data_IF_243463657666
#
_entry.id   IF_243463657666
#
_cell.length_a   1.000
_cell.length_b   1.000
_cell.length_c   1.000
_cell.angle_alpha   90.00
_cell.angle_beta   90.00
_cell.angle_gamma   90.00
#
_symmetry.space_group_name_H-M   'P 1'
#
loop_
_entity.id
_entity.type
_entity.pdbx_description
1 polymer ?
#
# COMPACT_ATOMS: atom_id res chain seq x y z
N UNK A 1 18.01 -21.59 -24.99
CA UNK A 1 17.35 -20.81 -23.83
C UNK A 1 16.10 -21.19 -23.15
N UNK A 2 16.00 -21.14 -21.79
CA UNK A 2 14.97 -21.74 -21.35
C UNK A 2 13.34 -20.98 -21.48
N UNK A 3 12.34 -22.02 -21.65
CA UNK A 3 11.11 -20.57 -21.94
C UNK A 3 10.25 -20.81 -21.02
N UNK A 4 9.90 -19.76 -20.39
CA UNK A 4 8.56 -19.92 -19.61
C UNK A 4 7.17 -19.36 -19.91
N UNK A 5 6.35 -19.90 -19.74
CA UNK A 5 4.83 -19.19 -19.65
C UNK A 5 4.66 -17.65 -19.28
N UNK A 6 5.79 -17.18 -17.90
CA UNK A 6 5.63 -16.47 -16.87
C UNK A 6 6.96 -16.40 -16.60
N UNK A 7 7.25 -14.92 -16.55
CA UNK A 7 9.08 -14.73 -15.63
C UNK A 7 8.30 -13.70 -14.52
N UNK A 8 8.61 -13.50 -13.41
CA UNK A 8 8.20 -12.63 -12.57
C UNK A 8 9.56 -12.50 -11.84
N UNK A 9 9.25 -10.78 -11.78
CA UNK A 9 10.84 -10.34 -11.12
C UNK A 9 10.29 -9.51 -9.61
N UNK A 10 10.71 -10.62 -9.08
CA UNK A 10 10.25 -10.26 -7.00
C UNK A 10 9.51 -11.37 -6.51
N UNK A 11 10.21 -11.88 -5.66
CA UNK A 11 9.89 -12.70 -4.84
C UNK A 11 8.90 -12.49 -2.95
N UNK A 12 8.34 -11.54 -2.93
CA UNK A 12 7.91 -10.98 -2.03
C UNK A 12 6.55 -11.30 -2.11
N UNK A 13 5.63 -10.80 -1.35
CA UNK A 13 4.24 -11.03 -0.84
C UNK A 13 3.24 -11.07 -2.50
N UNK A 14 3.22 -10.07 -3.35
CA UNK A 14 2.66 -10.44 -4.75
C UNK A 14 3.14 -11.07 -5.59
N UNK A 15 4.56 -11.32 -6.27
CA UNK A 15 5.13 -12.09 -6.41
C UNK A 15 5.27 -13.57 -6.31
N UNK A 16 5.12 -14.15 -4.62
CA UNK A 16 5.01 -15.22 -4.59
C UNK A 16 3.65 -15.62 -4.47
N UNK A 17 2.69 -15.15 -4.40
CA UNK A 17 1.49 -15.13 -4.79
C UNK A 17 0.70 -15.82 -5.74
N UNK A 18 1.42 -14.72 -6.78
CA UNK A 18 1.14 -14.88 -8.38
C UNK A 18 1.82 -16.28 -8.90
N UNK A 19 2.66 -16.62 -8.32
CA UNK A 19 3.50 -17.33 -8.72
C UNK A 19 2.77 -18.63 -8.36
N UNK A 20 2.59 -18.93 -7.09
CA UNK A 20 1.64 -20.08 -7.00
C UNK A 20 -0.03 -20.09 -7.44
N UNK A 21 -0.26 -19.31 -8.19
CA UNK A 21 -1.84 -19.24 -8.40
C UNK A 21 -1.31 -19.71 -9.85
N UNK A 22 -0.11 -19.16 -10.74
CA UNK A 22 -0.09 -18.93 -12.24
C UNK A 22 0.36 -20.93 -11.83
N UNK A 23 1.21 -21.18 -11.29
CA UNK A 23 1.80 -22.30 -11.35
C UNK A 23 0.76 -23.73 -10.79
N UNK A 24 -0.37 -23.69 -9.89
CA UNK A 24 -1.00 -24.16 -9.86
C UNK A 24 -2.27 -24.33 -11.12
N UNK A 25 -2.57 -23.34 -11.73
CA UNK A 25 -3.08 -23.50 -13.01
C UNK A 25 -2.47 -24.01 -14.05
N UNK A 26 -1.43 -24.42 -13.91
CA UNK A 26 -0.36 -25.24 -14.83
C UNK A 26 0.51 -24.76 -16.26
N UNK A 27 0.62 -23.42 -15.90
CA UNK A 27 1.64 -22.64 -16.35
C UNK A 27 3.07 -22.73 -16.30
N UNK A 28 4.01 -23.02 -16.72
CA UNK A 28 5.15 -22.54 -16.61
C UNK A 28 5.83 -20.97 -15.59
N UNK A 29 6.17 -21.25 -14.60
CA UNK A 29 6.44 -20.34 -13.58
C UNK A 29 8.17 -19.80 -13.46
N UNK A 30 8.84 -18.92 -13.94
CA UNK A 30 9.77 -18.67 -13.41
C UNK A 30 9.56 -17.18 -12.47
N UNK A 31 10.71 -17.65 -11.30
CA UNK A 31 10.56 -15.91 -10.42
C UNK A 31 12.10 -15.71 -10.49
N UNK A 32 12.84 -14.44 -10.45
CA UNK A 32 13.79 -14.29 -9.48
C UNK A 32 13.68 -13.31 -8.83
N UNK A 33 14.73 -13.54 -8.15
CA UNK A 33 14.56 -12.20 -6.94
C UNK A 33 15.89 -12.03 -6.50
N UNK A 34 16.13 -11.14 -6.66
CA UNK A 34 17.35 -10.03 -6.29
C UNK A 34 18.31 -10.24 -4.90
N UNK A 35 17.93 -10.66 -4.25
CA UNK A 35 18.13 -11.32 -2.39
C UNK A 35 18.32 -12.94 -2.45
N UNK A 36 18.82 -12.72 -1.75
CA UNK A 36 19.62 -14.33 -1.01
C UNK A 36 18.31 -14.76 -0.11
N UNK A 37 18.24 -16.08 -0.37
CA UNK A 37 17.18 -16.98 0.24
C UNK A 37 17.01 -15.94 1.95
N UNK A 38 18.17 -15.86 2.53
CA UNK A 38 18.46 -15.43 3.36
C UNK A 38 17.99 -13.75 4.26
N UNK A 39 18.14 -13.49 2.94
CA UNK A 39 17.93 -11.95 3.08
C UNK A 39 16.58 -11.39 2.70
N UNK A 40 15.60 -12.17 2.12
CA UNK A 40 13.99 -12.02 1.38
C UNK A 40 13.74 -11.19 2.39
N UNK A 41 13.04 -9.74 2.28
CA UNK A 41 12.14 -9.23 2.98
C UNK A 41 12.77 -8.99 4.38
N UNK A 42 13.81 -8.77 4.50
CA UNK A 42 14.65 -8.46 5.97
C UNK A 42 14.72 -7.15 6.71
N UNK A 43 13.94 -5.90 5.61
CA UNK A 43 13.87 -4.49 5.94
C UNK A 43 13.08 -4.56 7.06
N UNK A 44 12.38 -5.06 7.45
CA UNK A 44 11.23 -5.21 9.11
C UNK A 44 11.10 -6.63 9.36
N UNK A 45 10.90 -6.55 10.76
CA UNK A 45 10.65 -8.22 11.25
C UNK A 45 9.22 -8.33 11.30
N UNK A 46 8.50 -7.58 11.73
CA UNK A 46 6.91 -7.87 12.11
C UNK A 46 6.29 -7.19 11.23
N UNK A 47 5.14 -7.68 9.90
CA UNK A 47 4.53 -6.99 10.07
C UNK A 47 2.73 -7.45 9.78
N UNK A 48 1.68 -7.12 9.51
CA UNK A 48 0.47 -7.82 10.31
C UNK A 48 -0.34 -7.26 8.78
N UNK A 49 -1.62 -8.29 8.88
CA UNK A 49 -2.78 -8.46 8.02
C UNK A 49 -4.60 -8.72 8.28
N UNK A 50 -5.19 -8.43 7.84
CA UNK A 50 -6.44 -9.12 8.03
C UNK A 50 -6.48 -10.28 8.13
N UNK A 51 -7.27 -10.74 9.09
CA UNK A 51 -7.91 -12.27 8.78
C UNK A 51 -8.53 -12.78 7.84
N UNK A 52 -9.43 -12.04 7.68
CA UNK A 52 -10.47 -11.95 6.51
C UNK A 52 -10.44 -11.71 5.14
N UNK A 53 -9.01 -11.01 5.12
CA UNK A 53 -8.06 -10.73 3.29
C UNK A 53 -7.31 -12.20 3.67
N UNK A 54 -6.87 -12.25 4.66
CA UNK A 54 -6.14 -13.27 4.30
C UNK A 54 -6.80 -14.63 4.45
N UNK A 55 -8.11 -15.18 4.80
CA UNK A 55 -9.05 -16.35 4.14
C UNK A 55 -9.55 -15.88 2.55
N UNK A 56 -9.44 -14.93 2.15
CA UNK A 56 -10.27 -14.45 0.85
C UNK A 56 -9.17 -14.57 0.02
N UNK A 57 -7.85 -14.91 0.46
CA UNK A 57 -6.91 -14.51 -0.89
C UNK A 57 -6.15 -16.30 -0.65
N UNK A 58 -6.79 -17.52 0.01
CA UNK A 58 -6.47 -18.38 1.05
C UNK A 58 -4.64 -18.33 1.22
N UNK A 59 -4.24 -17.40 2.12
CA UNK A 59 -2.81 -17.17 2.77
C UNK A 59 -3.06 -18.11 3.30
N UNK A 60 -1.75 -18.44 4.03
CA UNK A 60 -1.48 -19.57 5.13
C UNK A 60 -1.70 -18.11 6.45
N UNK A 61 -2.35 -18.75 7.75
CA UNK A 61 -2.67 -17.98 8.93
C UNK A 61 -1.93 -18.72 9.34
N UNK A 62 -0.69 -18.04 10.39
CA UNK A 62 0.15 -18.68 11.01
C UNK A 62 -0.79 -18.99 12.65
N UNK A 63 -0.60 -20.00 13.65
CA UNK A 63 -0.60 -20.40 14.65
C UNK A 63 0.50 -20.41 15.34
N UNK A 64 0.08 -20.05 16.88
CA UNK A 64 1.18 -20.56 18.33
C UNK A 64 2.00 -21.55 17.97
N UNK A 65 3.28 -21.16 17.97
CA UNK A 65 4.37 -22.44 17.46
C UNK A 65 4.87 -22.14 15.70
N UNK A 66 4.46 -21.78 15.37
CA UNK A 66 4.82 -21.82 13.49
C UNK A 66 5.90 -20.52 13.85
N UNK A 67 6.87 -21.11 13.14
CA UNK A 67 7.99 -19.73 12.64
C UNK A 67 7.48 -18.91 12.35
N UNK A 68 6.65 -18.86 11.84
CA UNK A 68 5.95 -17.36 11.14
C UNK A 68 4.99 -16.53 12.01
N UNK A 69 4.83 -17.10 12.89
CA UNK A 69 3.86 -16.32 14.09
C UNK A 69 4.06 -15.49 14.49
N UNK A 70 3.54 -14.38 14.75
CA UNK A 70 4.02 -13.24 15.97
C UNK A 70 3.00 -12.92 16.82
N UNK A 71 1.40 -12.89 16.48
CA UNK A 71 0.68 -12.31 17.66
C UNK A 71 -1.14 -12.19 16.57
N UNK A 72 -1.92 -12.32 17.67
CA UNK A 72 -3.15 -12.16 17.18
C UNK A 72 -3.89 -11.35 17.62
N UNK A 73 -4.53 -10.08 17.51
CA UNK A 73 -5.55 -9.13 18.09
C UNK A 73 -6.98 -8.96 17.36
N UNK A 74 -8.22 -9.06 18.46
CA UNK A 74 -9.32 -8.82 18.10
C UNK A 74 -10.19 -7.52 18.01
N UNK A 75 -9.36 -6.52 18.75
CA UNK A 75 -9.61 -5.07 18.65
C UNK A 75 -8.77 -4.53 18.86
N UNK A 76 -9.08 -2.95 18.51
CA UNK A 76 -8.11 -1.96 18.53
C UNK A 76 -8.48 -0.62 18.76
N UNK A 77 -7.87 0.78 18.77
CA UNK A 77 -8.59 1.91 19.30
C UNK A 77 -7.94 2.98 18.52
N UNK A 78 -8.76 4.02 17.88
CA UNK A 78 -8.27 5.01 17.49
C UNK A 78 -8.25 5.87 18.36
N UNK A 79 -7.11 6.94 18.80
CA UNK A 79 -6.84 7.70 20.00
C UNK A 79 -7.10 9.03 19.10
N UNK A 80 -7.59 10.22 19.34
CA UNK A 80 -7.58 11.70 19.33
C UNK A 80 -5.88 12.03 19.40
N UNK A 81 -5.77 13.27 18.85
CA UNK A 81 -3.96 13.61 18.72
C UNK A 81 -3.41 14.11 20.42
N UNK A 82 -4.58 13.97 21.32
CA UNK A 82 -4.11 14.04 22.84
C UNK A 82 -4.51 12.94 23.77
N UNK A 83 -5.24 12.06 23.29
CA UNK A 83 -5.32 10.71 23.64
C UNK A 83 -7.09 11.06 24.73
N UNK A 84 -7.62 12.13 23.98
CA UNK A 84 -8.34 12.26 25.16
C UNK A 84 -9.55 11.72 24.47
N UNK A 85 -10.26 11.47 23.10
CA UNK A 85 -10.61 10.54 23.17
C UNK A 85 -10.21 9.29 22.32
N UNK A 86 -10.94 8.31 22.30
CA UNK A 86 -11.21 7.09 21.46
C UNK A 86 -12.24 6.53 21.01
N UNK A 87 -12.21 5.57 19.66
CA UNK A 87 -12.92 4.94 18.62
C UNK A 87 -12.73 3.43 18.58
N UNK A 88 -13.36 2.45 19.12
CA UNK A 88 -13.12 1.37 18.83
C UNK A 88 -13.29 1.09 17.26
N UNK A 89 -12.13 -0.15 16.97
CA UNK A 89 -12.39 -1.05 15.76
C UNK A 89 -12.38 -2.31 16.48
N UNK A 90 -13.42 -3.48 15.87
CA UNK A 90 -13.45 -4.61 15.84
C UNK A 90 -12.89 -5.40 14.34
N UNK A 91 -11.64 -5.84 14.62
CA UNK A 91 -10.80 -6.67 13.76
C UNK A 91 -9.85 -7.84 14.09
N UNK A 92 -10.22 -8.89 13.79
CA UNK A 92 -9.60 -9.64 14.03
C UNK A 92 -7.80 -9.51 13.16
N UNK A 93 -6.49 -9.22 13.07
CA UNK A 93 -5.73 -8.96 12.74
C UNK A 93 -4.10 -10.16 13.25
N UNK A 94 -4.04 -10.49 12.47
CA UNK A 94 -2.65 -11.27 12.34
C UNK A 94 -1.11 -10.92 12.22
N UNK A 95 -0.60 -10.78 12.86
CA UNK A 95 0.61 -10.33 12.94
C UNK A 95 1.47 -11.50 12.41
N UNK A 96 2.86 -11.53 11.88
CA UNK A 96 3.79 -12.43 11.60
C UNK A 96 5.23 -11.79 11.48
N UNK A 97 5.89 -12.99 11.48
CA UNK A 97 7.33 -13.14 10.98
C UNK A 97 7.63 -12.84 9.61
N UNK A 98 7.80 -11.41 9.24
CA UNK A 98 7.30 -11.26 7.68
C UNK A 98 8.31 -12.08 6.68
N UNK A 99 10.22 -11.85 7.18
CA UNK A 99 10.75 -12.73 6.34
C UNK A 99 10.17 -14.66 6.03
N UNK A 100 10.08 -15.36 7.57
CA UNK A 100 9.18 -16.33 7.17
C UNK A 100 7.98 -16.65 6.50
N UNK A 101 7.36 -15.59 6.74
CA UNK A 101 5.99 -15.49 5.93
C UNK A 101 6.02 -15.53 4.78
N UNK A 102 6.80 -14.64 3.97
CA UNK A 102 7.46 -14.78 2.85
C UNK A 102 7.97 -15.60 2.26
N UNK A 103 8.51 -16.63 2.85
CA UNK A 103 9.41 -17.69 2.56
C UNK A 103 8.46 -18.83 2.63
N UNK A 104 7.57 -18.80 3.47
CA UNK A 104 6.37 -19.84 3.87
C UNK A 104 6.03 -19.83 1.77
N UNK A 105 5.76 -18.37 1.54
CA UNK A 105 4.76 -18.62 0.26
C UNK A 105 5.18 -18.90 -0.50
N UNK A 106 7.09 -18.58 -0.54
CA UNK A 106 7.84 -18.92 -1.83
C UNK A 106 8.12 -20.32 -2.00
N UNK A 107 7.83 -21.34 -0.59
CA UNK A 107 7.58 -22.52 -0.71
C UNK A 107 6.44 -23.04 -1.45
N UNK A 108 5.22 -22.93 -0.97
CA UNK A 108 4.15 -22.67 -1.32
C UNK A 108 3.46 -22.92 -3.03
N UNK A 109 4.76 -21.71 -3.42
CA UNK A 109 4.90 -21.58 -4.96
C UNK A 109 5.22 -22.57 -5.72
N UNK A 110 6.88 -22.93 -5.14
CA UNK A 110 7.86 -23.96 -5.92
C UNK A 110 6.50 -25.84 -5.40
N UNK A 111 6.19 -25.59 -4.71
CA UNK A 111 5.43 -26.68 -4.44
C UNK A 111 4.52 -26.67 -5.33
N UNK A 112 3.78 -25.89 -5.96
CA UNK A 112 2.62 -25.86 -7.10
C UNK A 112 3.55 -25.64 -8.19
N UNK A 113 4.72 -25.89 -8.61
CA UNK A 113 5.65 -26.02 -9.87
C UNK A 113 6.22 -25.04 -10.29
N UNK A 114 6.01 -23.62 -9.79
CA UNK A 114 6.77 -22.73 -10.12
C UNK A 114 8.57 -22.40 -9.63
N UNK A 115 9.36 -22.40 -10.32
CA UNK A 115 10.79 -22.44 -10.35
C UNK A 115 11.08 -20.79 -9.55
N UNK A 116 11.74 -21.15 -8.66
CA UNK A 116 12.36 -19.78 -8.38
C UNK A 116 14.19 -19.71 -8.01
N UNK A 117 14.99 -18.33 -8.68
CA UNK A 117 15.81 -18.07 -8.51
C UNK A 117 16.41 -16.97 -7.74
N UNK A 118 17.01 -17.01 -6.39
CA UNK A 118 17.82 -16.64 -5.87
C UNK A 118 19.16 -15.77 -6.14
N UNK A 119 19.20 -14.52 -5.73
CA UNK A 119 20.51 -13.90 -5.99
C UNK A 119 20.13 -13.13 -7.67
N UNK A 120 19.42 -13.35 -8.27
CA UNK A 120 19.15 -13.21 -9.91
C UNK A 120 18.05 -11.72 -10.00
N UNK A 121 19.03 -11.05 -10.18
CA UNK A 121 18.36 -9.10 -10.06
C UNK A 121 18.40 -8.54 -11.63
N UNK A 122 16.49 -8.73 -12.19
CA UNK A 122 16.01 -7.93 -13.41
C UNK A 122 17.49 -7.17 -13.78
N UNK A 123 17.78 -7.33 -15.08
CA UNK A 123 18.92 -6.21 -15.95
C UNK A 123 17.41 -5.31 -16.58
N UNK A 124 17.25 -6.37 -17.65
CA UNK A 124 16.34 -5.56 -18.89
C UNK A 124 15.71 -6.40 -18.91
N UNK A 125 14.72 -6.28 -20.72
CA UNK A 125 13.88 -6.46 -21.50
C UNK A 125 14.89 -7.55 -22.17
N UNK A 126 14.60 -9.00 -22.43
CA UNK A 126 14.75 -9.41 -23.61
C UNK A 126 13.80 -9.18 -24.49
N UNK A 127 14.13 -8.34 -26.21
CA UNK A 127 13.78 -8.48 -27.10
C UNK A 127 13.30 -9.02 -28.28
N UNK A 128 12.42 -9.08 -29.04
CA UNK A 128 12.56 -9.37 -30.35
C UNK A 128 13.46 -8.44 -31.50
N UNK A 129 13.47 -8.81 -32.49
CA UNK A 129 13.82 -7.82 -34.31
C UNK A 129 12.97 -6.73 -33.99
N UNK A 130 11.55 -6.65 -33.79
CA UNK A 130 10.63 -5.55 -33.46
C UNK A 130 10.41 -4.96 -32.07
N UNK A 131 11.09 -5.27 -31.37
CA UNK A 131 11.30 -4.39 -29.89
C UNK A 131 10.15 -5.12 -28.69
N UNK A 132 9.56 -6.33 -29.85
CA UNK A 132 8.53 -6.59 -28.69
C UNK A 132 9.27 -7.23 -27.22
N UNK A 133 8.66 -7.25 -26.13
CA UNK A 133 9.10 -8.19 -24.59
C UNK A 133 8.46 -9.72 -25.38
N UNK A 134 9.82 -10.40 -25.38
CA UNK A 134 9.61 -11.65 -25.38
C UNK A 134 10.79 -12.66 -23.99
N UNK A 135 10.58 -11.97 -23.22
CA UNK A 135 11.70 -12.44 -21.77
C UNK A 135 12.40 -11.67 -20.85
N UNK A 136 13.02 -11.48 -20.26
CA UNK A 136 14.23 -10.77 -19.78
C UNK A 136 15.78 -11.38 -19.65
N UNK A 137 16.51 -10.20 -19.35
CA UNK A 137 18.07 -10.58 -18.64
C UNK A 137 17.68 -10.02 -17.34
N UNK A 138 18.88 -11.15 -16.22
CA UNK A 138 18.60 -10.46 -14.79
C UNK A 138 20.28 -10.90 -15.02
N UNK A 139 20.83 -10.71 -14.00
CA UNK A 139 22.42 -11.04 -13.53
C UNK A 139 22.70 -11.79 -11.91
N UNK A 140 23.00 -12.67 -11.68
CA UNK A 140 23.39 -13.61 -10.95
C UNK A 140 24.93 -13.48 -10.50
N UNK A 141 25.71 -14.09 -9.60
CA UNK A 141 26.94 -13.90 -9.16
C UNK A 141 27.58 -14.54 -10.89
N UNK A 142 26.87 -15.55 -11.44
CA UNK A 142 27.53 -16.42 -12.51
C UNK A 142 27.92 -14.94 -14.16
N UNK A 143 27.20 -14.24 -13.39
CA UNK A 143 26.78 -13.21 -14.57
C UNK A 143 25.86 -12.97 -15.33
N UNK A 144 25.42 -12.40 -16.44
CA UNK A 144 24.21 -11.83 -17.39
C UNK A 144 23.37 -13.20 -17.90
N UNK A 145 22.41 -13.74 -17.31
CA UNK A 145 21.44 -14.82 -18.08
C UNK A 145 20.35 -14.44 -19.25
N UNK A 146 19.74 -15.01 -19.69
CA UNK A 146 18.97 -14.40 -20.52
C UNK A 146 17.43 -15.57 -20.32
N UNK A 147 16.46 -15.77 -20.18
CA UNK A 147 15.47 -16.33 -20.42
C UNK A 147 14.52 -15.63 -21.37
N UNK A 148 13.43 -16.51 -22.03
CA UNK A 148 12.18 -16.10 -22.74
C UNK A 148 10.92 -16.30 -21.99
N UNK A 149 9.95 -15.74 -21.78
CA UNK A 149 8.92 -15.94 -21.48
C UNK A 149 7.50 -14.71 -22.36
N UNK A 150 6.52 -15.49 -22.33
CA UNK A 150 5.17 -14.85 -23.13
C UNK A 150 4.83 -13.54 -21.92
N UNK A 151 5.43 -13.55 -21.18
CA UNK A 151 4.73 -12.33 -19.99
C UNK A 151 6.17 -11.82 -19.16
N UNK A 152 6.18 -10.88 -18.53
CA UNK A 152 7.33 -10.32 -17.62
C UNK A 152 6.18 -9.56 -16.33
N UNK A 153 6.77 -10.06 -15.47
CA UNK A 153 5.11 -9.57 -14.19
C UNK A 153 6.36 -8.52 -13.43
N UNK A 154 6.18 -7.32 -13.49
CA UNK A 154 6.97 -6.71 -12.29
C UNK A 154 6.39 -6.35 -10.82
N UNK A 155 7.19 -7.46 -9.82
CA UNK A 155 6.87 -7.11 -8.78
C UNK A 155 8.27 -6.53 -7.77
N UNK A 156 9.15 -6.34 -8.29
CA UNK A 156 10.39 -5.76 -7.62
C UNK A 156 9.24 -4.31 -6.50
N UNK A 157 9.07 -4.45 -6.27
CA UNK A 157 8.54 -3.00 -5.32
C UNK A 157 8.73 -1.84 -5.75
N UNK A 158 8.83 -0.84 -4.88
CA UNK A 158 8.90 1.01 -5.04
C UNK A 158 10.26 0.73 -5.82
N UNK A 159 11.28 0.00 -6.08
CA UNK A 159 12.13 0.15 -7.39
C UNK A 159 11.59 0.38 -8.76
N UNK A 160 10.63 -0.45 -8.95
CA UNK A 160 10.01 -0.48 -10.23
C UNK A 160 10.90 -0.85 -11.60
N UNK A 161 11.69 -2.13 -11.17
CA UNK A 161 13.27 -2.04 -11.59
C UNK A 161 12.96 -2.59 -13.46
N UNK A 162 11.80 -3.09 -13.32
CA UNK A 162 11.48 -3.63 -14.96
C UNK A 162 10.64 -2.46 -15.65
N UNK A 163 9.35 -2.27 -14.57
CA UNK A 163 8.62 -0.84 -15.39
C UNK A 163 9.20 0.17 -16.16
N UNK A 164 10.28 1.20 -14.90
CA UNK A 164 10.99 1.85 -15.37
C UNK A 164 12.31 1.64 -16.52
N UNK A 165 12.15 0.38 -16.92
CA UNK A 165 12.50 0.13 -18.45
C UNK A 165 11.73 0.26 -19.55
N UNK A 166 10.46 -0.24 -19.45
CA UNK A 166 9.94 0.25 -20.63
C UNK A 166 9.81 1.69 -21.24
N UNK A 167 9.39 2.00 -22.41
CA UNK A 167 9.49 3.94 -23.37
C UNK A 167 8.81 4.22 -22.74
N UNK A 168 9.09 5.47 -23.13
CA UNK A 168 7.79 6.87 -22.69
C UNK A 168 6.92 7.01 -22.99
N UNK A 169 6.63 6.08 -24.41
CA UNK A 169 5.37 6.08 -24.91
C UNK A 169 4.54 4.70 -24.58
N UNK A 170 4.65 3.66 -23.81
CA UNK A 170 4.41 3.30 -23.43
C UNK A 170 2.79 3.37 -22.81
N UNK A 171 1.62 2.36 -22.56
CA UNK A 171 0.71 2.64 -21.65
C UNK A 171 0.82 2.50 -20.08
N UNK A 172 1.97 1.52 -19.96
CA UNK A 172 2.46 1.50 -18.49
C UNK A 172 2.95 3.27 -18.22
N UNK A 173 2.97 3.62 -17.25
CA UNK A 173 4.09 4.87 -16.54
C UNK A 173 5.43 4.61 -16.45
N UNK A 174 6.32 4.64 -16.63
CA UNK A 174 7.91 4.29 -16.14
C UNK A 174 8.54 5.51 -15.62
N UNK A 175 7.84 6.09 -14.66
CA UNK A 175 8.34 7.12 -13.86
C UNK A 175 8.78 6.48 -12.62
N UNK A 176 9.78 7.00 -11.62
CA UNK A 176 10.08 7.03 -9.89
C UNK A 176 9.41 7.62 -8.99
N UNK A 177 9.22 7.13 -8.16
CA UNK A 177 8.75 7.68 -7.25
C UNK A 177 9.69 9.05 -6.80
N UNK A 178 9.40 10.04 -6.13
CA UNK A 178 10.08 10.66 -5.57
C UNK A 178 9.53 11.21 -4.07
N UNK A 179 10.52 11.81 -3.12
CA UNK A 179 10.71 11.23 -1.54
C UNK A 179 9.16 11.80 -0.85
N UNK A 180 7.91 12.80 -1.61
CA UNK A 180 7.00 13.40 -1.87
C UNK A 180 6.43 12.13 -2.11
N UNK A 181 6.23 11.33 -3.00
CA UNK A 181 5.08 10.04 -3.18
C UNK A 181 5.53 8.90 -2.73
N UNK A 182 6.10 8.79 -1.30
CA UNK A 182 6.63 7.84 -0.07
C UNK A 182 6.70 7.99 0.90
N UNK A 183 5.59 7.22 2.16
CA UNK A 183 5.71 7.58 3.17
C UNK A 183 6.70 6.40 3.75
N UNK A 184 7.62 7.17 4.62
CA UNK A 184 8.53 6.81 5.69
C UNK A 184 8.28 6.26 6.82
N UNK A 185 8.41 4.98 6.86
CA UNK A 185 7.91 4.21 7.78
C UNK A 185 9.21 3.89 9.06
N UNK A 186 9.39 4.39 10.15
CA UNK A 186 10.03 4.17 11.07
C UNK A 186 9.20 3.17 12.58
N UNK A 187 9.65 2.27 12.78
CA UNK A 187 8.90 1.01 13.62
C UNK A 187 10.27 1.20 14.92
N UNK A 188 9.62 1.65 16.12
CA UNK A 188 10.49 1.25 17.62
C UNK A 188 10.03 -0.02 18.20
N UNK A 189 10.69 -0.90 18.15
CA UNK A 189 10.30 -2.00 19.00
C UNK A 189 10.75 -1.48 20.08
N UNK A 190 9.85 -1.65 21.80
CA UNK A 190 9.79 -0.84 22.65
C UNK A 190 8.89 -1.75 24.07
N UNK A 191 9.45 -1.94 24.77
CA UNK A 191 9.28 -2.83 26.17
C UNK A 191 9.06 -2.01 27.50
N UNK A 192 8.00 -2.07 27.25
CA UNK A 192 7.14 -1.19 28.42
C UNK A 192 7.89 -1.87 29.81
N UNK A 193 7.68 -0.87 30.73
CA UNK A 193 8.69 -0.71 32.10
C UNK A 193 7.46 -1.32 32.90
N UNK A 194 6.62 -0.67 33.30
CA UNK A 194 5.96 -0.98 34.67
C UNK A 194 4.55 -1.24 34.36
N UNK A 195 3.66 -1.41 33.33
CA UNK A 195 2.62 -2.28 33.18
C UNK A 195 2.20 -3.15 32.22
N UNK A 196 1.05 -4.39 32.47
CA UNK A 196 0.65 -4.91 31.56
C UNK A 196 -0.48 -4.04 30.93
N UNK A 197 0.45 -3.75 29.66
CA UNK A 197 -0.66 -2.81 28.24
C UNK A 197 -0.78 -3.78 27.62
N UNK A 198 -2.33 -3.91 27.47
CA UNK A 198 -3.02 -4.11 26.50
C UNK A 198 -2.82 -3.67 24.57
N UNK A 199 -1.46 -3.97 23.84
CA UNK A 199 -0.77 -3.64 23.04
C UNK A 199 -1.58 -2.96 21.92
N UNK A 200 -2.79 -3.18 22.04
CA UNK A 200 -3.65 -2.73 21.04
C UNK A 200 -4.14 -1.18 21.33
N UNK A 201 -3.85 -0.68 22.28
CA UNK A 201 -4.85 0.57 22.74
C UNK A 201 -4.56 1.88 21.74
N UNK A 202 -3.44 1.91 20.97
CA UNK A 202 -3.09 3.17 20.75
C UNK A 202 -2.81 3.46 19.07
N UNK A 203 -3.72 3.90 18.58
CA UNK A 203 -4.04 4.67 17.16
C UNK A 203 -3.73 5.84 17.70
N UNK A 204 -3.48 6.87 17.09
CA UNK A 204 -3.34 8.14 17.02
C UNK A 204 -3.15 9.00 15.44
N UNK A 205 -4.14 9.56 15.00
CA UNK A 205 -4.05 10.79 14.32
C UNK A 205 -3.34 12.20 14.41
N UNK A 206 -2.11 11.86 13.74
CA UNK A 206 -1.29 13.64 14.14
C UNK A 206 -1.68 14.17 12.57
N UNK A 207 -1.45 15.48 12.30
CA UNK A 207 -1.24 15.90 10.85
C UNK A 207 -0.22 15.50 10.49
N UNK A 208 -0.04 15.28 9.07
CA UNK A 208 0.54 15.14 8.28
C UNK A 208 1.04 13.66 7.84
N UNK A 209 0.56 13.05 9.11
CA UNK A 209 1.29 11.55 9.31
C UNK A 209 0.49 10.17 9.85
N UNK A 210 0.50 9.31 10.17
CA UNK A 210 0.04 8.46 10.93
C UNK A 210 1.16 7.54 11.89
N UNK A 211 0.54 7.69 13.33
CA UNK A 211 1.42 6.88 14.36
C UNK A 211 0.55 5.74 14.77
N UNK A 212 1.21 4.61 15.47
CA UNK A 212 0.03 3.52 15.96
C UNK A 212 1.00 3.07 16.52
N UNK A 213 0.27 1.93 17.56
CA UNK A 213 1.28 0.82 18.39
C UNK A 213 0.49 -0.52 17.83
N UNK A 214 1.40 -1.58 17.74
CA UNK A 214 1.17 -2.77 17.66
C UNK A 214 1.44 -4.32 18.21
N UNK A 215 0.98 -5.27 19.17
CA UNK A 215 1.90 -5.90 19.54
C UNK A 215 3.23 -6.14 19.26
N UNK A 216 4.52 -6.86 19.88
CA UNK A 216 5.70 -6.77 19.21
C UNK A 216 5.71 -8.70 19.19
N UNK A 217 5.04 -9.23 20.00
CA UNK A 217 4.50 -10.81 20.10
C UNK A 217 5.30 -11.29 21.03
N UNK A 218 6.47 -10.08 21.45
CA UNK A 218 6.81 -10.49 23.50
C UNK A 218 6.00 -10.07 24.46
N UNK A 219 6.21 -10.58 25.57
CA UNK A 219 5.21 -10.12 26.67
C UNK A 219 5.93 -8.83 27.18
N UNK A 220 5.09 -7.86 27.37
CA UNK A 220 5.34 -6.39 27.70
C UNK A 220 5.63 -5.52 26.45
N UNK A 221 5.76 -6.32 25.12
CA UNK A 221 6.72 -5.75 24.28
C UNK A 221 6.00 -4.70 23.11
N UNK A 222 5.88 -3.91 22.29
CA UNK A 222 5.12 -3.28 21.28
C UNK A 222 5.95 -2.96 20.60
N UNK A 223 5.32 -2.42 19.15
CA UNK A 223 5.57 -1.87 17.97
C UNK A 223 4.99 0.07 18.04
N UNK A 224 5.83 0.95 18.15
CA UNK A 224 5.70 1.89 18.12
C UNK A 224 6.01 2.21 17.18
N UNK A 225 5.07 2.90 15.56
CA UNK A 225 5.19 3.12 14.55
C UNK A 225 4.83 4.61 14.33
N UNK A 226 5.22 4.98 13.57
CA UNK A 226 5.13 6.23 12.74
C UNK A 226 5.76 6.54 11.34
N UNK A 227 4.77 7.04 10.52
CA UNK A 227 4.65 6.87 8.67
C UNK A 227 4.62 8.38 8.47
N UNK A 228 5.64 9.21 7.65
CA UNK A 228 5.39 10.24 6.87
C UNK A 228 5.96 10.36 5.51
N UNK A 229 5.66 11.41 4.99
CA UNK A 229 6.13 12.26 3.48
C UNK A 229 7.68 12.75 3.58
N UNK A 230 8.65 12.29 3.02
CA UNK A 230 9.67 13.11 2.64
C UNK A 230 10.81 12.68 2.91
N UNK A 231 11.02 11.73 4.34
CA UNK A 231 12.17 11.00 4.72
C UNK A 231 11.76 10.53 6.20
N UNK A 232 12.59 9.70 6.81
CA UNK A 232 12.97 9.06 7.76
C UNK A 232 13.30 10.14 9.06
N UNK A 233 14.14 10.81 8.51
CA UNK A 233 14.61 11.91 9.93
C UNK A 233 13.37 13.14 10.00
N UNK A 234 12.44 13.04 9.02
CA UNK A 234 10.96 13.93 9.08
C UNK A 234 10.09 13.07 10.11
N UNK A 235 9.91 11.89 9.35
CA UNK A 235 8.83 10.79 10.23
C UNK A 235 9.35 10.91 12.13
N UNK A 236 10.71 10.69 12.20
CA UNK A 236 11.12 10.53 13.73
C UNK A 236 11.33 11.92 13.88
N UNK A 237 11.29 13.34 13.47
CA UNK A 237 11.13 14.73 14.30
C UNK A 237 9.50 14.43 14.55
N UNK A 238 8.75 14.57 14.05
CA UNK A 238 7.31 14.38 13.86
C UNK A 238 6.40 13.40 15.20
N UNK A 239 7.24 12.45 15.50
CA UNK A 239 7.13 11.58 16.45
C UNK A 239 7.35 12.01 18.05
N UNK A 240 9.06 12.65 17.52
CA UNK A 240 9.43 13.07 19.11
C UNK A 240 9.09 13.91 19.21
N UNK A 241 8.91 14.83 18.40
CA UNK A 241 8.52 16.51 18.52
C UNK A 241 6.55 16.62 19.29
N UNK A 242 5.96 15.75 18.24
CA UNK A 242 4.32 16.05 18.72
C UNK A 242 3.67 14.93 19.16
N UNK A 243 4.07 13.54 19.14
CA UNK A 243 3.57 12.40 19.69
C UNK A 243 3.77 12.01 20.93
N UNK A 244 5.37 11.60 21.48
CA UNK A 244 5.73 11.72 22.83
C UNK A 244 5.25 12.86 23.77
N UNK A 245 5.00 13.77 23.25
CA UNK A 245 4.95 15.14 24.21
C UNK A 245 3.30 15.23 24.52
N UNK A 246 2.25 14.69 23.56
CA UNK A 246 1.26 14.84 23.53
C UNK A 246 0.42 13.70 23.92
N UNK A 247 0.83 12.51 23.60
CA UNK A 247 -0.31 11.54 24.35
C UNK A 247 0.35 10.84 25.22
N UNK A 248 -0.71 10.60 26.02
CA UNK A 248 0.31 9.80 27.64
C UNK A 248 0.47 8.43 27.25
N UNK A 249 1.79 8.84 27.12
CA UNK A 249 2.17 6.85 26.76
C UNK A 249 3.27 7.09 27.59
N UNK A 250 2.53 5.13 28.10
CA UNK A 250 3.32 4.24 29.19
C UNK A 250 5.13 4.22 28.99
N UNK A 251 5.59 4.75 30.28
CA UNK A 251 7.24 4.53 30.27
C UNK A 251 7.78 2.77 29.65
N UNK A 252 8.88 3.47 28.51
CA UNK A 252 9.24 2.53 27.43
C UNK A 252 10.73 2.46 27.57
N UNK A 253 11.31 1.73 27.30
CA UNK A 253 12.78 1.10 26.64
C UNK A 253 12.46 0.89 24.81
N UNK A 254 13.56 1.57 23.71
CA UNK A 254 13.49 1.01 22.72
C UNK A 254 14.81 0.49 22.90
N UNK A 255 14.22 -1.27 22.31
CA UNK A 255 15.13 -2.30 21.69
C UNK A 255 15.99 -1.97 20.61
N UNK A 256 14.94 -2.09 19.33
CA UNK A 256 15.30 -2.36 18.55
C UNK A 256 14.66 -1.07 17.15
N UNK A 257 15.23 -0.55 16.25
CA UNK A 257 14.65 0.04 15.29
C UNK A 257 14.99 -0.07 13.96
N UNK A 258 13.67 -0.43 13.38
CA UNK A 258 13.25 -0.72 12.14
C UNK A 258 13.21 0.08 11.24
N UNK A 259 13.14 0.33 9.51
CA UNK A 259 12.76 1.96 8.68
C UNK A 259 12.24 0.69 7.54
N UNK A 260 10.76 1.01 7.20
CA UNK A 260 10.45 0.81 5.86
C UNK A 260 9.89 1.43 4.95
N UNK A 261 9.44 1.26 3.78
CA UNK A 261 8.42 2.48 2.95
C UNK A 261 7.60 2.04 2.55
N UNK A 262 6.40 2.54 1.97
CA UNK A 262 5.42 1.94 1.40
C UNK A 262 5.08 3.16 0.20
N UNK A 263 4.63 3.16 -1.12
CA UNK A 263 4.47 3.80 -2.22
C UNK A 263 3.07 5.32 -2.10
N UNK A 264 2.83 5.70 -1.49
CA UNK A 264 1.92 6.80 -1.17
C UNK A 264 1.96 7.85 -2.84
N UNK A 265 1.20 7.45 -3.65
CA UNK A 265 1.07 7.89 -4.99
C UNK A 265 -0.21 7.33 -5.61
N UNK A 266 -1.27 8.13 -6.45
CA UNK A 266 -2.24 7.12 -6.87
C UNK A 266 -1.56 6.36 -7.75
N UNK A 267 -2.52 5.24 -8.33
CA UNK A 267 -2.40 4.09 -8.83
C UNK A 267 -1.73 4.46 -10.41
N UNK A 268 -0.84 3.75 -11.01
CA UNK A 268 -1.10 4.02 -12.27
C UNK A 268 -1.79 3.58 -12.95
N UNK A 269 -1.83 4.56 -14.27
CA UNK A 269 -3.09 4.86 -14.98
C UNK A 269 -3.72 3.07 -16.09
N UNK A 270 -2.28 2.46 -16.22
CA UNK A 270 -2.30 1.11 -16.45
C UNK A 270 -1.85 0.19 -15.65
N UNK A 271 -1.44 -1.05 -16.23
CA UNK A 271 -0.92 -2.30 -15.61
C UNK A 271 -0.09 -3.22 -16.62
N UNK A 272 -0.67 -3.16 -17.68
CA UNK A 272 -0.42 -3.84 -18.77
C UNK A 272 0.03 -2.85 -19.98
N UNK A 273 1.04 -3.71 -20.67
CA UNK A 273 1.48 -3.55 -21.97
C UNK A 273 1.61 -5.07 -22.96
N UNK A 274 2.03 -4.99 -23.88
CA UNK A 274 2.49 -6.17 -24.67
C UNK A 274 3.91 -6.79 -23.65
N UNK A 275 3.45 -8.08 -23.75
CA UNK A 275 4.40 -8.77 -23.11
C UNK A 275 4.90 -8.94 -21.39
N UNK A 276 4.08 -7.69 -20.90
CA UNK A 276 4.50 -6.92 -19.77
C UNK A 276 3.21 -6.91 -18.53
N UNK A 277 3.10 -6.95 -17.01
CA UNK A 277 2.56 -6.36 -16.14
C UNK A 277 3.08 -5.95 -14.81
N UNK A 278 3.16 -4.55 -14.41
CA UNK A 278 3.37 -3.86 -13.31
C UNK A 278 2.30 -4.91 -12.51
N UNK A 279 2.70 -5.04 -11.00
CA UNK A 279 1.86 -5.80 -9.73
C UNK A 279 2.82 -5.11 -8.74
N UNK A 280 1.57 -5.03 -7.67
CA UNK A 280 1.96 -4.74 -6.06
C UNK A 280 2.55 -3.14 -6.05
N UNK A 281 3.50 -2.74 -5.13
CA UNK A 281 4.05 -1.60 -4.92
C UNK A 281 4.62 -1.18 -5.95
N UNK A 282 5.09 -1.78 -7.33
CA UNK A 282 5.16 -1.25 -8.70
C UNK A 282 4.01 -0.83 -9.05
N UNK A 283 3.17 -1.27 -8.92
CA UNK A 283 1.53 -0.18 -9.41
C UNK A 283 1.59 0.48 -8.80
N UNK A 284 1.84 1.01 -7.50
CA UNK A 284 1.13 1.68 -6.35
C UNK A 284 -0.29 1.41 -5.81
N UNK A 285 -0.31 0.01 -5.48
CA UNK A 285 -1.12 -0.56 -5.33
C UNK A 285 -1.68 -0.25 -3.66
N UNK A 286 -0.73 0.66 -3.04
CA UNK A 286 -1.12 0.88 -1.29
C UNK A 286 -2.69 1.63 -1.00
N UNK A 287 -3.47 1.32 0.42
CA UNK A 287 -4.51 1.25 0.76
C UNK A 287 -4.15 3.34 1.38
N UNK A 288 -4.56 4.04 1.12
CA UNK A 288 -4.19 5.49 1.52
C UNK A 288 -4.71 5.87 2.30
N UNK A 289 -5.81 4.93 3.40
CA UNK A 289 -5.89 4.91 4.82
C UNK A 289 -5.36 4.94 5.72
N UNK A 290 -4.23 3.76 5.96
CA UNK A 290 -3.58 2.87 6.15
C UNK A 290 -1.75 2.49 5.70
N UNK A 291 -1.43 2.53 4.76
CA UNK A 291 -0.11 2.14 3.81
C UNK A 291 -0.30 0.87 3.88
N UNK A 292 -1.54 0.20 3.98
CA UNK A 292 -1.56 -1.73 3.94
C UNK A 292 -1.23 -1.77 2.36
N UNK A 293 -0.43 -2.36 1.60
CA UNK A 293 0.06 -2.91 0.50
C UNK A 293 -0.18 -4.50 -0.02
N UNK A 294 0.03 -5.29 1.13
CA UNK A 294 0.23 -6.43 1.00
C UNK A 294 -1.00 -7.28 0.30
N UNK A 295 -2.13 -7.62 1.38
CA UNK A 295 -3.47 -7.98 0.67
C UNK A 295 -3.90 -6.97 -0.48
N UNK A 296 -4.11 -5.53 -0.02
CA UNK A 296 -4.59 -4.74 -1.53
C UNK A 296 -3.83 -4.94 -2.71
N UNK A 297 -2.72 -5.36 -3.12
CA UNK A 297 -1.92 -5.76 -4.36
C UNK A 297 -3.01 -7.37 -4.48
N UNK A 298 -3.39 -8.00 -3.71
CA UNK A 298 -3.22 -9.35 -4.01
C UNK A 298 -5.29 -9.48 -4.71
N UNK A 299 -5.85 -8.01 -4.72
CA UNK A 299 -7.11 -7.95 -5.71
C UNK A 299 -6.93 -7.63 -7.00
N UNK A 300 -6.07 -6.92 -7.44
CA UNK A 300 -5.31 -7.02 -8.84
C UNK A 300 -4.41 -8.66 -9.46
N UNK A 301 -3.83 -9.31 -8.23
CA UNK A 301 -3.29 -10.21 -8.88
C UNK A 301 -4.25 -11.23 -9.40
N UNK A 302 -5.46 -11.60 -8.29
CA UNK A 302 -6.41 -12.32 -8.64
C UNK A 302 -7.08 -11.83 -10.21
N UNK A 303 -7.41 -10.63 -10.15
CA UNK A 303 -7.69 -10.34 -11.74
C UNK A 303 -6.39 -10.89 -12.72
N UNK A 304 -5.31 -10.69 -12.58
CA UNK A 304 -4.62 -10.60 -13.49
C UNK A 304 -4.49 -12.58 -13.96
N UNK A 305 -4.22 -13.15 -12.71
CA UNK A 305 -4.53 -14.80 -12.80
C UNK A 305 -5.34 -15.22 -13.67
N UNK A 306 -6.60 -14.73 -13.15
CA UNK A 306 -7.89 -15.05 -13.89
C UNK A 306 -7.51 -14.92 -15.64
N UNK A 307 -7.33 -13.50 -15.82
CA UNK A 307 -7.28 -13.05 -17.50
C UNK A 307 -6.51 -13.53 -18.02
N UNK A 308 -5.28 -13.98 -17.19
CA UNK A 308 -3.78 -14.23 -17.90
C UNK A 308 -4.09 -15.96 -18.29
N UNK A 309 -4.20 -16.82 -17.18
CA UNK A 309 -4.09 -18.36 -17.54
C UNK A 309 -5.49 -18.50 -18.60
N UNK A 310 -6.61 -17.63 -18.32
CA UNK A 310 -7.57 -18.09 -19.36
C UNK A 310 -7.30 -17.69 -21.02
N UNK A 311 -6.16 -16.67 -21.16
CA UNK A 311 -5.18 -16.11 -22.55
C UNK A 311 -4.50 -17.60 -22.43
N UNK A 312 -3.83 -17.12 -21.78
CA UNK A 312 -2.82 -18.96 -21.87
C UNK A 312 -3.22 -20.04 -22.42
N UNK A 313 -4.24 -20.56 -21.80
CA UNK A 313 -4.98 -21.78 -22.21
C UNK A 313 -5.75 -22.02 -23.72
N UNK A 314 -6.21 -20.65 -23.96
CA UNK A 314 -6.72 -20.15 -25.10
C UNK A 314 -5.53 -20.01 -26.15
N UNK A 315 -4.10 -20.08 -26.09
CA UNK A 315 -3.22 -20.07 -26.81
C UNK A 315 -3.45 -18.39 -27.64
N UNK A 316 -3.64 -17.85 -26.51
CA UNK A 316 -3.85 -16.03 -27.20
C UNK A 316 -2.49 -15.39 -26.79
N UNK A 317 -1.70 -14.47 -27.66
CA UNK A 317 -0.90 -13.65 -27.18
C UNK A 317 -1.49 -12.38 -26.03
N UNK A 318 -0.07 -12.72 -24.94
CA UNK A 318 -0.36 -11.25 -23.90
C UNK A 318 0.01 -9.97 -23.78
N UNK A 319 -0.99 -9.28 -25.18
CA UNK A 319 -1.05 -8.32 -25.43
C UNK A 319 -1.72 -7.48 -24.52
N UNK A 320 -1.56 -6.32 -24.26
CA UNK A 320 -2.01 -4.92 -23.64
C UNK A 320 -3.67 -4.82 -24.15
N UNK A 321 -3.83 -5.12 -25.47
CA UNK A 321 -5.68 -5.28 -25.89
C UNK A 321 -6.21 -6.51 -25.18
N UNK A 322 -5.33 -7.62 -25.23
CA UNK A 322 -5.91 -9.07 -25.03
C UNK A 322 -6.58 -8.87 -23.03
N UNK A 323 -4.87 -8.04 -22.62
CA UNK A 323 -5.02 -8.15 -21.10
C UNK A 323 -5.67 -6.46 -20.55
N UNK A 324 -6.79 -5.70 -20.96
CA UNK A 324 -7.05 -4.29 -21.03
C UNK A 324 -8.06 -4.72 -19.80
N UNK A 325 -8.55 -5.20 -19.84
CA UNK A 325 -9.70 -5.97 -18.63
C UNK A 325 -9.19 -6.30 -17.31
N UNK A 326 -7.63 -6.24 -17.13
CA UNK A 326 -7.17 -6.13 -15.66
C UNK A 326 -7.20 -4.81 -15.27
N UNK A 327 -7.23 -3.57 -16.06
CA UNK A 327 -6.63 -2.11 -15.75
C UNK A 327 -8.32 -1.95 -15.27
N UNK A 328 -9.41 -2.36 -15.85
CA UNK A 328 -10.89 -1.56 -15.64
C UNK A 328 -11.46 -2.63 -14.39
N UNK A 329 -11.54 -3.69 -14.31
CA UNK A 329 -11.86 -4.88 -13.65
C UNK A 329 -11.25 -3.85 -12.62
N UNK A 330 -9.80 -4.00 -12.14
CA UNK A 330 -9.10 -3.33 -10.82
C UNK A 330 -9.74 -2.18 -10.38
N UNK A 331 -10.03 -1.30 -11.32
CA UNK A 331 -10.54 0.18 -10.99
C UNK A 331 -12.09 0.32 -10.69
N UNK A 332 -12.58 -1.35 -11.16
CA UNK A 332 -14.03 -1.23 -10.55
C UNK A 332 -14.20 -1.90 -9.14
N UNK A 333 -13.24 -2.53 -8.93
CA UNK A 333 -13.44 -3.86 -7.20
C UNK A 333 -12.49 -2.75 -6.24
N UNK A 334 -11.40 -1.75 -6.67
CA UNK A 334 -10.70 -1.10 -5.91
C UNK A 334 -10.34 -0.21 -6.10
N UNK A 335 -9.69 0.20 -7.26
CA UNK A 335 -8.51 1.50 -7.63
C UNK A 335 -9.03 2.62 -7.56
N UNK A 336 -10.41 2.99 -8.27
CA UNK A 336 -11.23 3.64 -7.85
C UNK A 336 -11.45 4.45 -6.36
N UNK A 337 -11.66 3.29 -5.48
CA UNK A 337 -12.18 4.35 -3.89
C UNK A 337 -10.21 4.53 -3.70
N UNK A 338 -9.99 3.72 -3.64
CA UNK A 338 -8.19 4.00 -3.32
C UNK A 338 -7.87 5.21 -3.85
N UNK A 339 -7.50 5.82 -5.15
CA UNK A 339 -7.46 7.51 -5.54
C UNK A 339 -8.40 8.43 -5.33
N UNK A 340 -10.00 7.76 -4.97
CA UNK A 340 -10.81 8.90 -4.74
C UNK A 340 -10.61 9.58 -3.47
N UNK A 341 -10.10 8.23 -2.50
CA UNK A 341 -9.62 8.87 -0.94
C UNK A 341 -9.06 9.97 -0.92
N UNK A 342 -8.11 9.59 -1.66
CA UNK A 342 -6.66 10.42 -1.42
C UNK A 342 -7.03 12.12 -1.62
N UNK A 343 -7.46 12.95 -2.53
CA UNK A 343 -8.06 14.01 -2.01
C UNK A 343 -8.63 14.43 -0.89
N UNK A 344 -9.32 13.43 -0.62
CA UNK A 344 -10.52 13.76 0.66
C UNK A 344 -9.37 13.46 1.78
N UNK A 345 -8.34 12.65 1.80
CA UNK A 345 -7.50 12.11 3.22
C UNK A 345 -6.50 13.83 2.92
N UNK A 346 -6.11 14.38 2.08
CA UNK A 346 -5.22 14.96 2.18
C UNK A 346 -5.77 16.50 2.99
N UNK A 347 -7.31 16.55 2.81
CA UNK A 347 -8.36 17.39 3.42
C UNK A 347 -8.13 17.02 4.92
N UNK A 348 -8.78 16.14 4.71
CA UNK A 348 -8.52 15.24 6.31
C UNK A 348 -7.15 15.99 7.36
N UNK A 349 -6.00 15.44 7.10
CA UNK A 349 -4.30 15.59 7.72
C UNK A 349 -4.58 17.04 7.51
N UNK A 350 -5.45 18.13 7.15
CA UNK A 350 -4.88 19.16 7.11
C UNK A 350 -5.34 20.11 8.71
N UNK A 351 -6.14 19.40 9.00
CA UNK A 351 -6.80 20.09 10.40
C UNK A 351 -5.53 19.58 11.84
N UNK A 352 -5.71 20.71 12.35
CA UNK A 352 -4.65 20.74 13.22
C UNK A 352 -4.80 19.96 14.98
N UNK A 353 -3.98 19.95 15.60
CA UNK A 353 -4.61 19.08 16.70
C UNK A 353 -6.23 19.31 17.60
N UNK A 354 -5.71 20.62 17.99
CA UNK A 354 -7.11 21.35 18.80
C UNK A 354 -8.54 20.91 17.63
N UNK A 355 -8.45 21.21 16.14
CA UNK A 355 -9.29 20.69 15.70
C UNK A 355 -9.60 19.07 15.48
N UNK A 356 -9.02 18.65 15.42
CA UNK A 356 -9.21 16.92 15.44
C UNK A 356 -9.37 16.33 16.79
N UNK A 357 -9.26 16.94 17.74
CA UNK A 357 -9.85 16.71 19.11
C UNK A 357 -11.26 16.83 19.37
N UNK A 358 -11.83 18.42 18.17
CA UNK A 358 -12.78 18.57 18.55
C UNK A 358 -13.97 17.78 17.85
N UNK A 359 -13.46 17.40 16.42
CA UNK A 359 -14.22 16.42 15.20
C UNK A 359 -14.03 15.37 16.22
N UNK A 360 -13.13 14.47 16.88
CA UNK A 360 -13.58 13.05 17.76
C UNK A 360 -14.25 13.34 18.60
N UNK A 361 -14.17 14.24 19.43
CA UNK A 361 -15.35 14.77 20.77
C UNK A 361 -16.49 14.88 20.27
N UNK A 362 -16.78 15.45 18.94
CA UNK A 362 -18.22 15.83 18.39
C UNK A 362 -19.07 14.28 17.54
N UNK A 363 -17.80 13.72 17.68
CA UNK A 363 -17.89 12.60 16.50
C UNK A 363 -18.48 12.99 14.89
N UNK A 364 -17.28 14.18 14.35
CA UNK A 364 -17.57 14.44 13.26
C UNK A 364 -16.29 13.72 12.75
N UNK A 365 -16.45 13.56 11.63
CA UNK A 365 -15.69 12.79 10.62
C UNK A 365 -14.80 12.12 11.14
N UNK A 366 -14.54 11.88 12.24
CA UNK A 366 -13.66 10.67 13.12
C UNK A 366 -14.57 10.12 14.62
N UNK A 367 -15.85 9.87 13.89
CA UNK A 367 -16.74 9.04 14.33
C UNK A 367 -16.56 7.49 14.67
N UNK A 368 -17.36 6.86 15.57
CA UNK A 368 -17.44 5.79 15.98
C UNK A 368 -17.54 4.82 14.68
N UNK A 369 -18.68 5.68 13.82
CA UNK A 369 -18.69 4.77 12.54
C UNK A 369 -17.55 4.91 11.74
N UNK A 370 -17.20 5.75 11.40
CA UNK A 370 -16.11 5.58 10.41
C UNK A 370 -14.50 5.31 11.31
N UNK A 371 -14.31 5.59 11.77
CA UNK A 371 -13.38 4.70 12.55
C UNK A 371 -13.28 3.26 12.89
N UNK A 372 -14.41 2.85 13.41
CA UNK A 372 -14.76 1.42 14.01
C UNK A 372 -15.28 0.41 13.05
N UNK A 373 -15.18 1.14 11.88
CA UNK A 373 -16.12 0.41 10.35
C UNK A 373 -14.62 0.71 9.24
N UNK A 374 -13.06 0.83 9.97
CA UNK A 374 -12.58 0.54 8.76
C UNK A 374 -11.30 -0.60 8.34
N UNK A 375 -11.95 -0.77 7.06
CA UNK A 375 -11.78 -2.24 6.56
C UNK A 375 -13.13 -2.74 6.04
N UNK A 376 -14.20 -2.01 6.27
CA UNK A 376 -15.70 -2.28 5.50
C UNK A 376 -16.33 -1.20 4.74
N UNK A 377 -17.27 -1.85 4.13
CA UNK A 377 -17.78 -0.66 3.09
C UNK A 377 -18.71 -0.20 4.36
N UNK A 378 -18.76 1.60 4.09
CA UNK A 378 -19.19 2.51 5.08
C UNK A 378 -20.49 2.91 4.14
N UNK A 379 -21.69 2.46 4.15
CA UNK A 379 -22.70 3.72 3.69
C UNK A 379 -23.34 4.22 4.80
N UNK A 380 -23.40 5.71 4.51
CA UNK A 380 -23.78 6.84 5.18
C UNK A 380 -25.17 6.86 4.58
N UNK A 381 -25.67 7.28 5.89
CA UNK A 381 -27.30 8.20 5.57
C UNK A 381 -27.48 8.86 5.93
N UNK A 382 -28.69 9.41 5.80
CA UNK A 382 -28.97 11.32 5.59
C UNK A 382 -28.70 11.59 6.80
N UNK A 383 -29.12 11.00 7.72
CA UNK A 383 -28.80 11.60 9.41
C UNK A 383 -27.30 11.66 9.45
N UNK A 384 -26.49 10.75 9.09
CA UNK A 384 -25.24 10.86 9.25
C UNK A 384 -24.23 12.11 8.52
N UNK A 385 -24.81 12.16 7.74
CA UNK A 385 -24.44 13.49 6.54
C UNK A 385 -25.13 14.89 7.25
N UNK A 386 -25.83 14.68 7.05
CA UNK A 386 -26.73 15.87 8.47
C UNK A 386 -25.95 16.10 10.03
N UNK A 387 -25.62 15.17 10.60
CA UNK A 387 -24.83 15.25 11.75
C UNK A 387 -22.82 15.55 11.05
N UNK A 388 -22.44 15.29 10.46
CA UNK A 388 -21.61 15.74 9.94
C UNK A 388 -21.60 17.34 9.10
N UNK A 389 -22.29 17.65 9.03
CA UNK A 389 -22.16 18.76 8.50
C UNK A 389 -22.43 19.96 9.79
N UNK A 390 -23.72 19.88 10.73
CA UNK A 390 -24.02 20.35 11.37
C UNK A 390 -23.21 20.62 12.63
N UNK A 391 -22.07 19.63 12.75
CA UNK A 391 -20.71 19.51 14.03
C UNK A 391 -19.62 20.32 12.75
N UNK A 392 -19.67 20.51 11.63
CA UNK A 392 -18.72 21.56 11.20
C UNK A 392 -19.19 22.20 11.42
N UNK A 393 -20.54 22.89 11.02
CA UNK A 393 -20.87 24.15 11.30
C UNK A 393 -20.77 25.10 12.51
N UNK A 394 -21.43 24.14 13.73
CA UNK A 394 -21.16 24.25 15.53
C UNK A 394 -19.52 24.61 15.54
N UNK A 395 -18.17 23.78 14.85
CA UNK A 395 -17.19 23.70 15.29
C UNK A 395 -16.92 25.31 14.38
N UNK A 396 -17.31 25.47 13.57
CA UNK A 396 -16.60 26.70 12.71
C UNK A 396 -17.22 28.11 13.52
N UNK A 397 -18.49 28.16 13.77
CA UNK A 397 -19.38 28.86 14.57
C UNK A 397 -18.77 29.22 16.61
N UNK A 398 -17.98 28.25 16.87
CA UNK A 398 -17.77 28.21 18.02
C UNK A 398 -15.66 28.79 17.66
N UNK A 399 -15.32 28.71 16.74
CA UNK A 399 -13.98 28.93 16.36
C UNK A 399 -13.06 27.74 17.09
N UNK A 400 -14.08 26.70 16.61
CA UNK A 400 -13.26 25.64 16.92
C UNK A 400 -12.69 24.77 15.70
N UNK A 401 -12.86 25.29 14.99
CA UNK A 401 -12.45 24.50 13.21
C UNK A 401 -12.45 25.68 12.64
N UNK A 402 -11.16 26.22 11.62
CA UNK A 402 -11.21 26.50 10.89
C UNK A 402 -11.65 26.57 9.54
N UNK A 403 -12.28 28.25 8.88
CA UNK A 403 -12.79 27.86 7.87
C UNK A 403 -12.07 27.35 6.75
N UNK A 404 -10.57 27.95 6.80
CA UNK A 404 -9.27 27.57 5.44
C UNK A 404 -9.40 25.84 5.61
N UNK A 405 -9.57 24.92 6.82
CA UNK A 405 -9.44 23.44 6.82
C UNK A 405 -10.95 23.08 6.64
N UNK A 406 -11.63 23.58 6.88
CA UNK A 406 -13.34 23.32 6.20
C UNK A 406 -13.24 23.54 4.68
N UNK A 407 -12.77 24.36 4.04
CA UNK A 407 -12.74 24.49 2.53
C UNK A 407 -12.00 23.34 2.18
N UNK A 408 -10.45 23.14 2.75
CA UNK A 408 -9.61 22.21 2.26
C UNK A 408 -10.35 20.82 2.06
N UNK A 409 -11.03 20.22 3.12
CA UNK A 409 -12.03 19.18 3.47
C UNK A 409 -13.23 19.30 2.15
N UNK A 410 -14.01 20.03 2.26
CA UNK A 410 -14.97 20.54 1.52
C UNK A 410 -14.32 20.24 -0.44
N UNK A 411 -13.14 20.64 -0.75
CA UNK A 411 -12.55 20.88 -1.49
C UNK A 411 -12.30 18.96 -1.94
N UNK A 412 -11.56 18.45 -1.11
CA UNK A 412 -10.99 16.85 -1.33
C UNK A 412 -12.48 16.39 -1.71
N UNK A 413 -13.33 16.37 -1.02
CA UNK A 413 -14.93 15.53 -1.43
C UNK A 413 -15.17 16.43 -2.84
N UNK A 414 -15.61 17.46 -3.12
CA UNK A 414 -15.37 17.55 -4.39
C UNK A 414 -14.62 16.82 -5.55
N UNK A 415 -13.52 16.76 -5.90
CA UNK A 415 -12.24 16.10 -6.10
C UNK A 415 -12.47 14.60 -6.17
N UNK A 416 -12.64 14.32 -4.82
CA UNK A 416 -13.01 12.59 -4.67
C UNK A 416 -14.58 12.63 -6.01
N UNK A 417 -15.23 13.06 -5.59
CA UNK A 417 -16.19 12.95 -6.56
C UNK A 417 -15.96 13.02 -8.03
N UNK A 418 -15.24 13.80 -8.72
CA UNK A 418 -14.52 14.31 -9.92
C UNK A 418 -13.70 12.90 -10.42
N UNK A 419 -12.99 12.21 -9.21
CA UNK A 419 -11.81 11.10 -9.38
C UNK A 419 -12.98 10.02 -9.65
N UNK A 420 -14.01 9.68 -8.76
CA UNK A 420 -14.78 8.43 -8.90
C UNK A 420 -15.33 8.62 -10.57
N UNK A 421 -15.82 9.67 -10.71
CA UNK A 421 -16.33 9.83 -12.15
C UNK A 421 -15.57 9.68 -13.27
N UNK A 422 -14.15 10.48 -13.31
CA UNK A 422 -12.84 9.83 -14.00
C UNK A 422 -13.23 8.25 -14.30
N UNK A 423 -12.85 7.94 -13.32
CA UNK A 423 -12.54 6.19 -13.14
C UNK A 423 -13.79 5.70 -13.66
N UNK A 424 -15.05 6.06 -13.39
CA UNK A 424 -16.31 5.42 -14.18
C UNK A 424 -16.45 5.37 -15.92
N UNK A 425 -15.44 6.52 -16.00
CA UNK A 425 -15.31 6.85 -17.36
C UNK A 425 -13.91 5.36 -18.17
N UNK A 426 -13.84 4.81 -17.47
CA UNK A 426 -12.13 4.51 -17.70
C UNK A 426 -12.29 3.67 -18.93
N UNK A 427 -11.53 3.82 -20.07
CA UNK A 427 -11.99 3.08 -21.35
C UNK A 427 -11.79 1.31 -21.57
N UNK A 428 -12.95 1.17 -22.34
CA UNK A 428 -12.48 -0.62 -22.40
C UNK A 428 -11.34 -1.07 -23.48
N UNK A 429 -10.92 -0.39 -23.58
CA UNK A 429 -10.08 -1.30 -24.52
C UNK A 429 -8.49 0.24 -24.58
N UNK A 430 -7.42 -0.26 -25.44
CA UNK A 430 -6.33 0.75 -25.11
C UNK A 430 -6.50 2.36 -25.86
N UNK A 431 -7.44 1.74 -26.95
CA UNK A 431 -7.46 3.23 -28.09
C UNK A 431 -8.22 4.25 -27.34
N UNK A 432 -9.02 3.88 -26.69
CA UNK A 432 -9.35 5.37 -25.65
C UNK A 432 -8.23 6.13 -24.42
N UNK A 433 -7.63 4.93 -24.79
CA UNK A 433 -6.13 5.29 -23.22
C UNK A 433 -5.92 7.05 -23.15
N UNK A 434 -5.38 7.18 -24.06
CA UNK A 434 -4.53 8.66 -24.17
C UNK A 434 -5.63 9.97 -24.19
N UNK A 435 -6.76 9.95 -24.52
CA UNK A 435 -7.55 10.71 -24.54
C UNK A 435 -8.26 10.70 -23.11
N UNK A 436 -7.82 9.46 -22.67
CA UNK A 436 -9.08 9.61 -21.08
C UNK A 436 -7.64 9.51 -20.31
N UNK A 437 -6.72 9.40 -20.65
CA UNK A 437 -5.28 9.54 -19.54
C UNK A 437 -4.81 10.86 -19.42
N UNK A 438 -5.36 12.08 -21.09
CA UNK A 438 -5.00 13.56 -20.66
C UNK A 438 -5.92 14.19 -20.01
N UNK A 439 -7.00 13.79 -19.63
CA UNK A 439 -7.86 14.22 -18.68
C UNK A 439 -8.10 13.79 -17.18
N UNK A 440 -7.20 12.66 -16.97
CA UNK A 440 -6.76 12.45 -15.91
C UNK A 440 -5.06 13.46 -15.06
N UNK A 441 -4.50 13.80 -16.06
CA UNK A 441 -3.95 14.11 -16.02
C UNK A 441 -4.16 15.63 -15.30
N UNK A 442 -4.79 16.39 -16.03
CA UNK A 442 -5.53 17.57 -15.96
C UNK A 442 -6.28 17.43 -14.29
N UNK A 443 -6.96 16.46 -14.10
CA UNK A 443 -7.56 16.47 -13.07
C UNK A 443 -6.39 16.36 -11.63
N UNK A 444 -5.37 15.27 -12.10
CA UNK A 444 -4.68 14.83 -10.91
C UNK A 444 -3.11 16.27 -10.70
N UNK A 445 -3.25 17.03 -11.57
CA UNK A 445 -2.61 18.03 -11.24
C UNK A 445 -3.47 19.22 -10.72
N UNK A 446 -4.28 19.19 -10.66
CA UNK A 446 -4.85 20.43 -9.74
C UNK A 446 -5.01 19.32 -8.05
N UNK A 447 -5.19 17.93 -7.97
CA UNK A 447 -5.14 17.96 -6.77
C UNK A 447 -3.41 17.52 -6.12
N UNK A 448 -3.72 18.06 -4.83
CA UNK A 448 -2.25 18.60 -4.31
C UNK A 448 -1.96 16.93 -3.94
N UNK A 449 -0.35 16.99 -3.12
CA UNK A 449 0.17 15.61 -2.28
C UNK A 449 -0.19 15.48 -0.91
N UNK A 450 0.11 14.74 -0.23
CA UNK A 450 0.15 14.35 1.39
C UNK A 450 1.09 15.14 1.70
N UNK A 451 2.42 15.29 1.16
CA UNK A 451 3.45 16.22 1.60
C UNK A 451 3.16 17.35 1.54
N UNK A 452 2.25 18.03 0.64
CA UNK A 452 1.92 19.51 0.55
C UNK A 452 1.47 19.78 2.25
N UNK A 453 1.42 19.09 2.94
CA UNK A 453 0.59 19.10 4.67
C UNK A 453 1.72 19.12 5.57
N UNK A 454 3.00 18.32 5.12
CA UNK A 454 4.12 18.94 6.31
C UNK A 454 4.58 20.24 6.46
N UNK A 455 5.15 19.95 7.64
CA UNK A 455 5.13 21.59 8.62
C UNK A 455 6.26 22.38 7.50
N UNK A 456 6.49 22.86 7.00
CA UNK A 456 7.44 23.73 6.43
C UNK A 456 8.95 24.14 7.45
N UNK A 457 8.48 24.53 8.70
CA UNK A 457 9.37 24.59 9.47
C UNK A 457 10.22 23.58 9.69
N UNK A 458 9.66 22.22 9.63
CA UNK A 458 10.37 21.15 9.89
C UNK A 458 11.28 20.65 8.82
N UNK A 459 10.68 20.62 7.44
CA UNK A 459 11.30 20.74 6.29
C UNK A 459 12.43 21.33 5.62
N UNK A 460 12.85 22.80 6.31
CA UNK A 460 13.72 23.79 6.16
C UNK A 460 14.69 23.14 7.13
N UNK A 461 14.78 23.01 8.68
CA UNK A 461 15.57 22.44 9.90
C UNK A 461 16.12 21.56 9.05
N UNK A 462 15.28 20.42 8.53
CA UNK A 462 16.26 19.21 8.03
C UNK A 462 16.94 19.00 6.31
N UNK A 463 16.76 20.56 5.95
CA UNK A 463 17.56 20.50 4.60
C UNK A 463 16.43 20.51 3.62
N UNK A 464 14.81 19.92 3.68
CA UNK A 464 13.90 19.45 2.93
C UNK A 464 13.21 20.75 2.31
N UNK A 465 13.27 20.61 0.96
CA UNK A 465 12.52 21.80 0.27
C UNK A 465 11.20 21.58 0.13
#
# INVERSE_FOLDING_TARGET
MEKYDILIAGASTTGAWFAKKMAAEGHSVLVIEKQKPDDVSREYDIFHMGKLDMEKFDLHIPKEGDDDYGFVFTSGRSYSPYGNYSKYGNETVIGMHKHEFIMNMNREAEAAGAKIIYGAAFSDFLKDEKGNIIGAKYITDEGEQQVEAKLVADCTGIPSAARRKLPDNAYVENFALTPEDIFYVVLYYAKYIDEKINPMDHHGFFMQYKAWSAPSGDDHGAILGVGSNYSYDYAEEIFNRDWKKNVPWPKYTVEKVEKGMTPYHRTLYSFVEDGFIAMGDTAFLTKPTCGEGCTSSLFQAEIAVEVISKLLKEGKPLTKENMWSINKRYYQVQGKDFDALRPLLIGIISFNYDEAEYLFKHDVLFSQKILGGMGQELEFTPADIAKIVSGILAGVATGKLTMTNVKKVVKGLMQNMEVVKLYDEYPDSPAGYFAWKAKADELWAKIGKAADTCDPEILRKLGIK
#
